data_IF_903876855084
#
_entry.id   IF_903876855084
#
_cell.length_a   1.000
_cell.length_b   1.000
_cell.length_c   1.000
_cell.angle_alpha   90.00
_cell.angle_beta   90.00
_cell.angle_gamma   90.00
#
_symmetry.space_group_name_H-M   'P 1'
#
loop_
_entity.id
_entity.type
_entity.pdbx_description
1 polymer ?
#
# COMPACT_ATOMS: atom_id res chain seq x y z
N UNK A 1 -4.19 -7.04 -0.37
CA UNK A 1 -3.31 -7.19 0.24
C UNK A 1 -2.02 -7.56 -1.33
N UNK A 2 -2.58 -8.68 -2.13
CA UNK A 2 -1.36 -8.67 -3.23
C UNK A 2 -1.07 -7.91 -3.88
N UNK A 3 -1.66 -6.78 -4.54
CA UNK A 3 -1.58 -5.56 -4.99
C UNK A 3 -0.44 -4.73 -5.03
N UNK A 4 -0.33 -4.80 -3.45
CA UNK A 4 0.82 -4.08 -2.72
C UNK A 4 2.10 -4.56 -1.92
N UNK A 5 1.91 -5.84 -1.74
CA UNK A 5 2.89 -6.60 -1.22
C UNK A 5 3.33 -7.70 -2.25
N UNK A 6 3.21 -7.78 -3.47
CA UNK A 6 3.44 -8.76 -4.35
C UNK A 6 4.89 -8.40 -5.04
N UNK A 7 5.76 -9.53 -4.59
CA UNK A 7 7.35 -9.02 -5.39
C UNK A 7 7.10 -10.06 -6.21
N UNK A 8 6.94 -11.47 -6.01
CA UNK A 8 6.83 -12.11 -7.19
C UNK A 8 5.68 -12.69 -7.66
N UNK A 9 5.67 -13.65 -8.86
CA UNK A 9 4.73 -15.55 -8.82
C UNK A 9 5.38 -16.20 -8.81
N UNK A 10 4.76 -16.81 -7.86
CA UNK A 10 5.26 -18.52 -7.21
C UNK A 10 4.75 -19.12 -8.26
N UNK A 11 4.65 -20.40 -8.65
CA UNK A 11 4.12 -21.85 -9.35
C UNK A 11 3.15 -22.15 -8.26
N UNK A 12 3.32 -22.55 -6.97
CA UNK A 12 2.91 -22.73 -5.95
C UNK A 12 3.06 -21.97 -4.87
N UNK A 13 1.99 -20.97 -4.06
CA UNK A 13 2.49 -20.15 -3.17
C UNK A 13 1.96 -21.01 -2.11
N UNK A 14 3.35 -20.55 -0.90
CA UNK A 14 2.71 -21.07 0.55
C UNK A 14 2.08 -19.62 1.47
N UNK A 15 1.36 -19.85 1.91
CA UNK A 15 0.72 -19.14 2.65
C UNK A 15 1.31 -18.71 4.26
N UNK A 16 2.02 -19.93 4.64
CA UNK A 16 2.89 -19.79 5.58
C UNK A 16 4.05 -19.25 6.19
N UNK A 17 4.70 -19.36 4.82
CA UNK A 17 6.25 -18.14 3.97
C UNK A 17 5.25 -16.91 4.33
N UNK A 18 4.77 -17.03 3.48
CA UNK A 18 4.12 -15.44 2.67
C UNK A 18 2.88 -15.14 3.52
N UNK A 19 2.39 -14.71 4.59
CA UNK A 19 1.42 -14.54 5.59
C UNK A 19 0.69 -12.89 4.73
N UNK A 20 1.20 -12.34 3.96
CA UNK A 20 0.95 -11.07 3.09
C UNK A 20 0.93 -11.43 1.67
N UNK A 21 0.92 -12.80 0.81
CA UNK A 21 0.72 -12.91 0.05
C UNK A 21 1.76 -12.36 -1.01
N UNK A 22 2.99 -12.19 -0.55
CA UNK A 22 4.00 -11.72 -1.69
C UNK A 22 4.40 -12.65 -2.66
N UNK A 23 3.76 -13.50 -2.54
CA UNK A 23 4.12 -14.79 -3.90
C UNK A 23 2.92 -14.98 -4.85
N UNK A 24 1.78 -14.41 -4.99
CA UNK A 24 0.95 -14.57 -5.70
C UNK A 24 0.98 -14.47 -7.20
N UNK A 25 1.66 -12.69 -7.07
CA UNK A 25 1.52 -12.06 -8.26
C UNK A 25 2.29 -10.77 -7.86
N UNK A 26 3.10 -10.12 -9.01
CA UNK A 26 3.81 -8.85 -8.63
C UNK A 26 2.88 -7.83 -8.57
N UNK A 27 3.25 -7.11 -7.47
CA UNK A 27 2.67 -5.68 -6.85
C UNK A 27 2.87 -4.41 -7.70
N UNK A 28 2.00 -3.28 -7.27
CA UNK A 28 2.26 -2.52 -8.04
C UNK A 28 4.08 -1.86 -7.43
N UNK A 29 3.80 -2.19 -6.61
CA UNK A 29 5.21 -1.26 -5.73
C UNK A 29 6.72 -2.15 -6.40
N UNK A 30 6.61 -3.10 -6.90
CA UNK A 30 7.30 -4.10 -7.17
C UNK A 30 7.43 -3.84 -9.08
N UNK A 31 6.38 -3.43 -9.12
CA UNK A 31 6.55 -2.95 -10.68
C UNK A 31 6.84 -1.94 -10.84
N UNK A 32 7.50 -1.24 -10.76
CA UNK A 32 7.85 0.33 -10.06
C UNK A 32 8.92 0.31 -9.82
N UNK A 33 9.42 -0.69 -8.92
CA UNK A 33 10.72 -0.76 -8.89
C UNK A 33 11.74 -1.77 -9.74
N UNK A 34 11.39 -2.46 -10.64
CA UNK A 34 11.58 -3.40 -12.00
C UNK A 34 11.66 -2.08 -13.05
N UNK A 35 10.47 -1.79 -13.13
CA UNK A 35 10.70 -0.73 -14.64
C UNK A 35 10.93 0.82 -14.85
N UNK A 36 10.58 1.21 -13.68
CA UNK A 36 11.42 2.41 -13.09
C UNK A 36 11.73 3.13 -11.87
N UNK A 37 13.34 2.64 -12.04
CA UNK A 37 13.42 2.28 -11.06
C UNK A 37 14.22 4.03 -10.07
N UNK A 38 13.96 5.30 -10.94
CA UNK A 38 14.48 6.16 -10.92
C UNK A 38 13.20 6.89 -10.38
N UNK A 39 12.08 6.30 -10.65
CA UNK A 39 10.74 7.14 -9.92
C UNK A 39 11.09 6.48 -8.43
N UNK A 40 12.12 5.62 -7.77
CA UNK A 40 11.62 5.14 -6.68
C UNK A 40 12.62 5.50 -5.66
N UNK A 41 12.42 6.41 -4.89
CA UNK A 41 13.63 6.89 -3.65
C UNK A 41 13.79 5.52 -2.95
N UNK A 42 14.69 5.09 -2.61
CA UNK A 42 14.91 3.72 -1.52
C UNK A 42 16.29 4.41 -0.64
N UNK A 43 17.37 5.29 -1.07
CA UNK A 43 18.21 5.32 -0.60
C UNK A 43 18.78 7.19 -0.72
N UNK A 44 19.28 7.82 0.08
CA UNK A 44 19.70 9.27 -0.24
C UNK A 44 20.93 8.79 -0.75
N UNK A 45 21.25 9.87 -1.62
CA UNK A 45 22.70 9.37 -2.28
C UNK A 45 22.66 10.97 -2.44
N UNK A 46 24.52 11.14 -2.64
CA UNK A 46 24.97 13.04 -2.45
C UNK A 46 24.69 12.86 -3.81
N UNK A 47 25.02 14.02 -4.35
CA UNK A 47 25.00 14.88 -5.89
C UNK A 47 25.94 14.15 -6.80
N UNK A 48 27.01 13.64 -6.10
CA UNK A 48 28.47 12.43 -6.33
C UNK A 48 27.90 10.80 -6.72
N UNK A 49 26.31 11.08 -6.06
CA UNK A 49 25.84 9.18 -6.36
C UNK A 49 26.58 8.44 -5.02
N UNK A 50 27.40 8.80 -3.96
CA UNK A 50 27.72 7.92 -3.02
C UNK A 50 26.23 8.09 -1.69
N UNK A 51 25.90 6.60 -1.48
CA UNK A 51 25.25 6.43 -0.71
C UNK A 51 24.80 7.08 0.95
N UNK A 52 24.41 8.17 1.45
CA UNK A 52 24.76 9.16 2.35
C UNK A 52 23.98 8.41 3.66
N UNK A 53 22.62 7.88 3.03
CA UNK A 53 21.83 6.70 4.08
C UNK A 53 20.95 5.70 3.18
N UNK A 54 21.37 4.46 3.87
CA UNK A 54 20.84 2.99 3.17
C UNK A 54 19.26 3.35 3.17
N UNK A 55 18.80 4.00 4.34
CA UNK A 55 17.07 4.29 4.51
C UNK A 55 16.74 5.71 5.09
N UNK A 56 16.14 6.10 4.15
CA UNK A 56 15.29 7.48 4.70
C UNK A 56 14.87 7.51 5.92
N UNK A 57 15.66 8.32 6.70
CA UNK A 57 15.06 8.96 7.90
C UNK A 57 14.21 10.55 8.30
N UNK A 58 13.38 10.06 8.71
CA UNK A 58 12.73 11.19 8.84
C UNK A 58 12.66 11.04 10.41
N UNK A 59 12.25 12.38 10.81
CA UNK A 59 12.32 12.52 12.25
C UNK A 59 13.44 14.26 12.67
N UNK A 60 13.38 14.76 13.91
CA UNK A 60 14.55 15.14 14.50
C UNK A 60 16.50 14.67 14.31
N UNK A 61 17.00 15.21 13.59
CA UNK A 61 18.29 15.19 12.76
C UNK A 61 18.46 13.68 12.22
N UNK A 62 17.05 13.62 11.15
CA UNK A 62 16.87 12.68 9.69
C UNK A 62 17.69 13.53 8.52
N UNK A 63 17.09 13.00 7.75
CA UNK A 63 17.36 13.85 6.33
C UNK A 63 16.18 14.77 5.97
N UNK A 64 15.09 14.01 6.52
CA UNK A 64 13.98 14.90 6.82
C UNK A 64 13.48 14.96 7.94
N UNK A 65 12.93 16.47 8.19
CA UNK A 65 12.22 17.09 9.54
C UNK A 65 11.16 16.24 9.64
N UNK A 66 10.07 16.19 8.91
CA UNK A 66 8.63 15.67 8.76
C UNK A 66 8.27 15.00 7.81
N UNK A 67 7.41 14.16 7.84
CA UNK A 67 6.69 13.18 6.56
C UNK A 67 5.84 14.00 5.82
N UNK A 68 6.00 15.43 5.83
CA UNK A 68 5.24 15.99 4.56
C UNK A 68 5.90 17.16 3.98
N UNK A 69 7.48 17.15 4.58
CA UNK A 69 9.15 17.77 3.64
C UNK A 69 9.09 16.84 2.91
N UNK A 70 9.04 15.50 3.31
CA UNK A 70 9.52 14.36 2.36
C UNK A 70 8.60 14.11 0.86
N UNK A 71 7.31 14.24 1.62
CA UNK A 71 5.92 13.86 0.37
C UNK A 71 6.33 15.23 -0.30
N UNK A 72 6.53 16.53 -0.06
CA UNK A 72 6.79 17.89 -0.82
C UNK A 72 8.00 17.62 -2.14
N UNK A 73 8.92 17.32 -1.38
CA UNK A 73 10.48 17.12 -2.26
C UNK A 73 10.13 15.78 -2.92
N UNK A 74 9.36 14.06 -2.60
CA UNK A 74 9.21 13.68 -3.78
C UNK A 74 8.18 14.19 -4.64
N UNK A 75 6.91 14.99 -4.64
CA UNK A 75 6.23 15.47 -5.57
C UNK A 75 7.07 16.16 -6.62
N UNK A 76 8.06 17.42 -6.33
CA UNK A 76 8.92 18.10 -7.10
C UNK A 76 9.71 17.36 -7.37
N UNK A 77 10.51 16.92 -6.70
CA UNK A 77 11.74 15.68 -8.32
C UNK A 77 11.23 14.66 -8.57
N UNK A 78 10.37 13.66 -8.03
CA UNK A 78 10.55 11.71 -8.49
C UNK A 78 9.28 12.24 -9.51
N UNK A 79 8.19 13.02 -9.41
CA UNK A 79 6.74 13.19 -10.53
C UNK A 79 7.30 14.20 -11.34
N UNK A 80 7.10 14.01 -12.73
CA UNK A 80 6.89 14.53 -14.27
C UNK A 80 6.40 15.86 -14.18
N UNK A 81 6.99 16.69 -14.44
CA UNK A 81 6.63 18.37 -14.12
C UNK A 81 4.77 18.44 -14.24
N UNK A 82 4.54 17.63 -15.63
CA UNK A 82 3.37 17.73 -16.84
C UNK A 82 1.84 17.04 -15.39
N UNK A 83 2.40 16.28 -14.05
CA UNK A 83 1.45 15.91 -13.46
C UNK A 83 1.73 16.20 -11.98
N UNK A 84 2.68 17.41 -11.74
CA UNK A 84 2.94 17.91 -10.43
C UNK A 84 2.00 18.55 -9.93
N UNK A 85 1.62 19.46 -10.76
CA UNK A 85 0.10 20.50 -10.61
C UNK A 85 -1.04 19.58 -10.79
N UNK A 86 -1.31 18.16 -10.52
CA UNK A 86 -2.36 18.00 -10.59
C UNK A 86 -3.37 17.71 -9.90
N UNK A 87 -4.85 17.46 -9.62
CA UNK A 87 -5.16 18.23 -8.21
C UNK A 87 -5.74 16.92 -7.80
N UNK A 88 -5.56 15.90 -8.61
CA UNK A 88 -5.98 14.27 -8.06
C UNK A 88 -4.88 13.48 -7.68
N UNK A 89 -3.98 14.47 -7.47
CA UNK A 89 -2.62 13.75 -6.62
C UNK A 89 -3.48 12.82 -5.15
N UNK A 90 -2.78 11.85 -4.62
CA UNK A 90 -3.13 10.82 -3.51
C UNK A 90 -2.18 10.76 -3.10
N UNK A 91 -1.37 10.84 -1.63
CA UNK A 91 -0.28 9.91 -0.58
C UNK A 91 -1.17 9.01 0.03
N UNK A 92 -0.41 7.89 -0.81
CA UNK A 92 -1.24 6.43 -0.56
C UNK A 92 -0.45 5.59 0.74
N UNK A 93 -0.46 5.53 1.88
CA UNK A 93 0.31 5.27 2.72
C UNK A 93 -0.39 4.34 3.92
N UNK A 94 0.32 3.46 4.42
CA UNK A 94 0.00 2.70 5.85
C UNK A 94 -0.11 3.00 7.12
N UNK A 95 -0.71 2.58 8.12
CA UNK A 95 -1.40 3.01 8.88
C UNK A 95 -0.08 3.34 10.73
N UNK A 96 0.78 2.57 10.01
CA UNK A 96 2.19 2.78 11.09
C UNK A 96 2.33 4.51 10.72
N UNK A 97 2.84 4.73 9.20
CA UNK A 97 3.06 6.34 9.25
C UNK A 97 2.01 7.15 9.56
N UNK A 98 0.87 7.03 9.37
CA UNK A 98 -0.12 7.76 9.70
C UNK A 98 -0.45 8.00 11.13
N UNK A 99 -0.11 6.70 12.36
CA UNK A 99 0.35 6.89 13.41
C UNK A 99 0.72 8.02 13.85
N UNK A 100 2.40 7.62 13.14
CA UNK A 100 3.82 7.95 13.92
C UNK A 100 3.15 9.68 13.76
N UNK A 101 2.67 10.08 12.76
CA UNK A 101 2.54 11.36 12.90
C UNK A 101 1.62 12.32 13.60
N UNK A 102 0.77 11.71 13.82
CA UNK A 102 -0.58 12.23 14.54
C UNK A 102 -0.47 11.60 15.85
N UNK A 103 0.44 10.91 16.13
CA UNK A 103 0.87 10.66 17.52
C UNK A 103 1.67 11.43 18.30
N UNK A 104 2.17 12.28 18.06
CA UNK A 104 2.76 13.60 19.17
C UNK A 104 2.02 14.88 19.38
N UNK A 105 1.00 14.62 18.55
CA UNK A 105 -0.47 15.71 18.26
C UNK A 105 -1.06 15.33 19.24
N UNK A 106 -1.61 14.59 19.58
CA UNK A 106 -2.49 13.93 20.43
C UNK A 106 -1.72 13.51 21.60
N UNK A 107 -0.98 13.09 21.96
CA UNK A 107 -0.14 12.77 22.93
C UNK A 107 0.23 14.32 24.12
N UNK A 108 0.40 15.43 23.32
CA UNK A 108 0.35 16.76 24.12
C UNK A 108 -1.32 17.03 24.67
N UNK A 109 -0.65 17.99 26.10
CA UNK A 109 -1.62 18.46 26.99
C UNK A 109 -1.70 19.69 26.37
N UNK A 110 -2.67 20.82 25.72
CA UNK A 110 -2.49 21.70 25.31
C UNK A 110 -4.35 22.81 25.43
N UNK A 111 -3.80 23.65 25.83
CA UNK A 111 -5.28 24.08 25.84
C UNK A 111 -6.14 24.08 24.95
N UNK A 112 -7.47 24.37 25.19
CA UNK A 112 -8.81 23.73 24.21
C UNK A 112 -8.79 24.50 23.15
N UNK A 113 -8.39 25.30 22.45
CA UNK A 113 -8.41 25.98 21.18
C UNK A 113 -7.23 25.67 20.37
N UNK A 114 -6.04 25.04 20.98
CA UNK A 114 -5.03 24.26 20.62
C UNK A 114 -5.78 22.77 20.27
N UNK A 115 -5.90 22.21 21.09
CA UNK A 115 -7.01 21.03 20.70
C UNK A 115 -7.67 20.67 19.38
N UNK A 116 -8.65 21.93 19.51
CA UNK A 116 -9.22 21.99 18.69
C UNK A 116 -8.91 21.93 17.38
N UNK A 117 -7.95 22.98 17.05
CA UNK A 117 -6.87 23.14 16.00
C UNK A 117 -6.28 21.59 15.26
N UNK A 118 -5.66 20.75 16.47
CA UNK A 118 -5.03 19.71 16.19
C UNK A 118 -6.49 18.71 15.72
N UNK A 119 -7.69 18.53 16.52
CA UNK A 119 -8.63 17.59 16.05
C UNK A 119 -8.86 17.72 14.29
N UNK A 120 -8.85 19.13 14.27
CA UNK A 120 -8.78 19.64 12.90
C UNK A 120 -8.01 19.10 11.83
N UNK A 121 -7.12 19.08 11.75
CA UNK A 121 -5.71 18.77 11.33
C UNK A 121 -5.60 17.04 11.31
N UNK A 122 -5.63 16.73 11.91
CA UNK A 122 -6.44 15.24 12.05
C UNK A 122 -7.27 14.70 11.36
N UNK A 123 -8.30 15.26 11.24
CA UNK A 123 -9.74 14.90 10.76
C UNK A 123 -9.30 14.77 9.17
N UNK A 124 -8.69 16.19 8.88
CA UNK A 124 -8.34 16.17 7.10
C UNK A 124 -7.52 15.11 6.76
N UNK A 125 -6.69 14.74 7.61
CA UNK A 125 -5.73 13.69 7.41
C UNK A 125 -4.55 13.74 5.59
N UNK A 126 -4.06 15.39 6.22
CA UNK A 126 -3.18 15.49 4.68
C UNK A 126 -1.93 14.78 4.99
N UNK A 127 -0.98 14.75 4.16
CA UNK A 127 0.44 14.92 4.18
C UNK A 127 1.26 15.76 2.92
N UNK A 128 1.85 15.94 3.60
CA UNK A 128 2.71 16.97 2.04
C UNK A 128 1.71 17.73 1.02
N UNK A 129 0.75 19.06 2.12
CA UNK A 129 -0.55 19.46 1.12
C UNK A 129 -1.05 18.48 0.34
N UNK A 130 -0.88 17.20 0.56
CA UNK A 130 -1.77 15.86 -0.84
C UNK A 130 -2.49 15.44 0.46
N UNK A 131 -4.10 15.34 -0.01
CA UNK A 131 -4.95 14.05 0.67
C UNK A 131 -3.98 12.72 1.07
N UNK A 132 -4.07 12.30 1.84
CA UNK A 132 -3.47 11.12 2.27
C UNK A 132 -4.72 10.09 2.72
N UNK A 133 -4.90 8.81 1.66
CA UNK A 133 -5.29 7.29 1.64
C UNK A 133 -4.78 6.57 2.19
N UNK A 134 -5.35 5.49 3.49
CA UNK A 134 -5.07 4.37 4.02
C UNK A 134 -5.49 3.36 3.46
N UNK A 135 -4.53 2.22 2.92
CA UNK A 135 -4.72 1.83 2.36
C UNK A 135 -4.61 -0.10 3.59
N UNK A 136 -5.06 -1.01 3.74
CA UNK A 136 -5.29 -1.87 4.16
C UNK A 136 -3.66 -3.11 3.72
N UNK A 137 -3.06 -3.39 5.05
CA UNK A 137 -1.89 -3.85 4.79
C UNK A 137 -0.98 -3.45 4.01
N UNK A 138 -1.20 -2.08 3.52
CA UNK A 138 0.04 -1.49 2.65
C UNK A 138 1.60 -1.66 3.85
N UNK A 139 2.51 -1.92 3.04
CA UNK A 139 3.91 -2.02 4.00
C UNK A 139 4.13 -0.56 4.79
N UNK A 140 4.16 -0.88 6.27
CA UNK A 140 4.23 0.20 7.40
C UNK A 140 5.60 0.93 7.03
N UNK A 141 6.74 0.88 6.22
CA UNK A 141 7.45 1.95 6.08
C UNK A 141 7.71 2.50 4.49
N UNK A 142 6.67 2.63 3.96
CA UNK A 142 7.02 3.36 2.31
C UNK A 142 5.17 4.31 2.32
N UNK A 143 5.71 4.71 1.15
CA UNK A 143 4.29 5.77 0.41
C UNK A 143 4.18 5.69 -0.83
N UNK A 144 3.12 5.82 -1.62
CA UNK A 144 3.32 6.03 -2.62
C UNK A 144 2.47 7.24 -3.16
N UNK A 145 3.08 8.48 -3.82
CA UNK A 145 2.23 9.57 -4.23
C UNK A 145 1.53 9.15 -5.62
N UNK A 146 0.56 8.83 -5.90
CA UNK A 146 -0.31 8.78 -7.65
C UNK A 146 -1.92 9.21 -7.60
N UNK A 147 -1.89 9.77 -8.65
CA UNK A 147 -3.49 9.50 -8.74
C UNK A 147 -4.09 7.81 -8.22
N UNK A 148 -5.14 7.88 -7.83
CA UNK A 148 -5.82 6.64 -7.79
C UNK A 148 -6.17 6.28 -9.18
N UNK A 149 -6.47 6.73 -10.07
CA UNK A 149 -7.00 5.72 -11.66
C UNK A 149 -5.59 5.31 -12.26
N UNK A 150 -4.67 5.67 -12.15
CA UNK A 150 -3.45 5.16 -12.75
C UNK A 150 -3.18 3.92 -11.87
N UNK A 151 -3.69 3.47 -10.82
CA UNK A 151 -3.55 2.21 -10.70
C UNK A 151 -4.92 1.06 -10.95
N UNK A 152 -4.72 0.13 -12.06
CA UNK A 152 -5.90 -0.66 -12.62
C UNK A 152 -5.23 -2.50 -12.28
N UNK A 153 -6.16 -2.66 -12.28
CA UNK A 153 -5.93 -4.62 -12.20
C UNK A 153 -7.12 -4.72 -13.48
N UNK A 154 -6.43 -5.20 -14.65
CA UNK A 154 -6.91 -6.21 -15.79
C UNK A 154 -7.19 -7.88 -15.50
N UNK A 155 -8.44 -8.01 -15.94
CA UNK A 155 -8.57 -9.43 -15.43
C UNK A 155 -9.08 -9.98 -16.80
N UNK A 156 -9.13 -11.22 -17.44
CA UNK A 156 -9.73 -11.81 -18.82
C UNK A 156 -11.07 -12.29 -18.51
N UNK A 157 -12.17 -11.52 -19.31
CA UNK A 157 -13.01 -11.99 -18.84
C UNK A 157 -14.05 -13.46 -19.25
N UNK A 158 -12.99 -14.33 -19.73
CA UNK A 158 -13.75 -15.62 -20.16
C UNK A 158 -12.51 -16.43 -19.27
N UNK A 159 -11.67 -16.25 -18.28
CA UNK A 159 -10.96 -16.99 -17.31
C UNK A 159 -11.72 -17.48 -16.39
N UNK A 160 -12.50 -16.72 -16.09
CA UNK A 160 -13.53 -16.80 -14.34
C UNK A 160 -14.15 -18.24 -14.75
N UNK A 161 -13.72 -19.32 -14.42
CA UNK A 161 -14.47 -20.56 -13.93
C UNK A 161 -14.51 -20.74 -12.51
N UNK A 162 -15.43 -20.52 -12.15
CA UNK A 162 -16.40 -20.95 -10.66
C UNK A 162 -15.54 -22.05 -11.03
N UNK A 163 -15.72 -22.64 -9.54
CA UNK A 163 -15.42 -24.12 -9.03
C UNK A 163 -16.44 -25.07 -8.91
N UNK A 164 -17.22 -25.64 -9.76
CA UNK A 164 -18.57 -26.40 -9.73
C UNK A 164 -17.96 -27.30 -8.63
N UNK A 165 -18.47 -27.03 -7.50
CA UNK A 165 -18.52 -27.95 -6.36
C UNK A 165 -18.95 -29.29 -6.96
N UNK A 166 -18.34 -29.98 -7.18
CA UNK A 166 -18.60 -31.67 -6.98
C UNK A 166 -19.28 -32.45 -6.31
N UNK A 167 -20.17 -31.79 -5.51
CA UNK A 167 -20.85 -32.46 -4.27
C UNK A 167 -20.50 -34.27 -4.64
N UNK A 168 -19.65 -34.91 -4.02
CA UNK A 168 -19.59 -36.83 -4.10
C UNK A 168 -20.78 -37.46 -4.22
N UNK A 169 -21.70 -37.55 -5.51
CA UNK A 169 -22.63 -38.60 -5.27
C UNK A 169 -21.99 -39.84 -5.23
N UNK A 170 -21.74 -40.29 -3.97
CA UNK A 170 -21.70 -42.01 -3.45
C UNK A 170 -22.47 -41.75 -2.54
N UNK A 171 -24.16 -42.00 -2.76
CA UNK A 171 -24.93 -42.72 -1.77
C UNK A 171 -25.41 -44.19 -2.34
N UNK A 172 -24.73 -45.11 -2.23
CA UNK A 172 -25.28 -46.08 -2.55
C UNK A 172 -26.82 -46.26 -2.49
N UNK A 173 -27.80 -46.66 -3.66
CA UNK A 173 -29.09 -46.28 -3.54
C UNK A 173 -29.39 -48.37 -2.47
N UNK A 174 -30.28 -48.02 -1.72
CA UNK A 174 -30.45 -49.25 -1.48
C UNK A 174 -31.43 -49.85 -1.59
N UNK A 175 -31.52 -50.75 -2.40
CA UNK A 175 -32.64 -51.62 -2.89
C UNK A 175 -33.28 -52.14 -2.09
N UNK A 176 -34.58 -51.64 -1.68
CA UNK A 176 -35.58 -52.65 -1.29
C UNK A 176 -36.06 -53.50 -1.61
N UNK A 177 -36.00 -54.32 -1.32
CA UNK A 177 -36.36 -55.73 -2.02
C UNK A 177 -37.76 -55.53 -1.75
N UNK A 178 -39.05 -55.70 -2.72
CA UNK A 178 -40.47 -55.99 -2.31
C UNK A 178 -40.68 -57.17 -1.92
N UNK A 179 -41.01 -57.38 -0.94
CA UNK A 179 -41.52 -58.80 -0.31
C UNK A 179 -43.23 -58.76 -0.73
N UNK A 180 -43.70 -59.58 -1.61
CA UNK A 180 -45.00 -59.87 -1.61
C UNK A 180 -45.53 -60.82 -0.64
N UNK A 181 -46.54 -60.47 0.05
CA UNK A 181 -47.55 -61.53 0.57
C UNK A 181 -48.65 -60.54 0.28
#
# INVERSE_FOLDING_TARGET
>A
MAGFNGIERAATSDRKKNPLLQDVATGWLQKYRNEAPARVMSKITDEEGAVISDVIRVGKNGDYANLDALVMDATGNLIDEIYQDDPELVVITGRKLMADKYFPIVNQEQANTESLAADIIISQKRIGNLPAVRVPYFPANALMVTRLDNLSIYFMDDAHRPRHHRRAEKRPRRKLRVNEY
#
